data_IF_762874115719
#
_entry.id   IF_762874115719
#
_cell.length_a   1.000
_cell.length_b   1.000
_cell.length_c   1.000
_cell.angle_alpha   90.00
_cell.angle_beta   90.00
_cell.angle_gamma   90.00
#
_symmetry.space_group_name_H-M   'P 1'
#
loop_
_entity.id
_entity.type
_entity.pdbx_description
1 polymer ?
#
# COMPACT_ATOMS: atom_id res chain seq x y z
N UNK A 1 -0.40 -9.51 19.01
CA UNK A 1 0.07 -9.98 17.49
C UNK A 1 0.24 -8.55 17.07
N UNK A 2 1.18 -8.39 16.25
CA UNK A 2 1.01 -7.21 15.09
C UNK A 2 0.35 -7.47 13.53
N UNK A 3 0.40 -6.55 12.72
CA UNK A 3 -0.53 -6.47 11.84
C UNK A 3 -0.12 -7.89 10.39
N UNK A 4 1.29 -7.33 10.73
CA UNK A 4 1.98 -8.40 9.36
C UNK A 4 2.08 -9.48 9.83
N UNK A 5 2.37 -10.08 11.05
CA UNK A 5 1.85 -11.07 12.22
C UNK A 5 0.37 -12.12 11.37
N UNK A 6 -0.49 -10.96 11.39
CA UNK A 6 -2.02 -11.00 10.67
C UNK A 6 -1.96 -11.42 9.09
N UNK A 7 -1.27 -10.22 8.55
CA UNK A 7 -1.55 -10.72 7.15
C UNK A 7 -0.71 -11.98 6.30
N UNK A 8 0.43 -11.80 7.31
CA UNK A 8 1.33 -13.06 6.47
C UNK A 8 0.54 -14.30 6.65
N UNK A 9 0.00 -14.46 7.33
CA UNK A 9 -1.04 -15.69 7.82
C UNK A 9 -2.31 -15.96 6.21
N UNK A 10 -2.42 -14.92 5.51
CA UNK A 10 -3.29 -15.06 4.42
C UNK A 10 -2.81 -16.09 3.59
N UNK A 11 -4.40 -16.90 2.83
CA UNK A 11 -3.83 -17.86 1.96
C UNK A 11 -2.82 -17.46 0.84
N UNK A 12 -1.63 -17.91 0.39
CA UNK A 12 -0.76 -18.04 -0.69
C UNK A 12 0.15 -16.62 -0.20
N UNK A 13 0.01 -15.93 1.13
CA UNK A 13 0.78 -14.57 1.76
C UNK A 13 2.45 -15.38 1.58
N UNK A 14 3.16 -14.77 0.85
CA UNK A 14 4.91 -14.76 0.80
C UNK A 14 5.41 -14.04 1.92
N UNK A 15 5.08 -12.49 1.88
CA UNK A 15 5.37 -11.83 2.83
C UNK A 15 4.46 -10.58 3.12
N UNK A 16 4.33 -10.39 4.12
CA UNK A 16 3.96 -8.58 4.57
C UNK A 16 4.56 -7.38 5.53
N UNK A 17 4.54 -6.51 4.83
CA UNK A 17 5.19 -5.39 5.18
C UNK A 17 4.30 -4.29 5.42
N UNK A 18 4.69 -3.13 6.46
CA UNK A 18 4.46 -2.10 6.97
C UNK A 18 5.36 -0.85 6.59
N UNK A 19 5.41 0.16 6.14
CA UNK A 19 6.28 0.65 5.52
C UNK A 19 5.60 2.70 5.94
N UNK A 20 6.53 3.47 5.96
CA UNK A 20 6.29 4.91 6.52
C UNK A 20 5.99 5.36 4.75
N UNK A 21 5.22 6.73 4.79
CA UNK A 21 5.40 7.77 3.83
C UNK A 21 6.98 7.79 3.10
N UNK A 22 7.66 7.68 4.05
CA UNK A 22 9.13 8.11 3.85
C UNK A 22 9.95 6.97 2.70
N UNK A 23 9.38 5.70 2.57
CA UNK A 23 9.90 4.76 2.25
C UNK A 23 10.49 3.71 3.31
N UNK A 24 10.80 3.74 4.50
CA UNK A 24 11.06 3.33 5.54
C UNK A 24 9.82 2.12 5.76
N UNK A 25 11.03 0.86 6.07
CA UNK A 25 10.31 -0.60 6.64
C UNK A 25 10.32 0.14 7.60
N UNK A 26 9.10 -0.51 8.52
CA UNK A 26 8.86 -0.08 10.01
C UNK A 26 8.25 -1.52 10.70
N UNK A 27 7.94 -2.61 9.81
CA UNK A 27 7.32 -3.78 10.14
C UNK A 27 7.56 -4.64 8.83
N UNK A 28 7.93 -6.28 9.05
CA UNK A 28 7.97 -7.25 8.21
C UNK A 28 7.96 -8.26 8.72
N UNK A 29 7.44 -9.11 7.74
CA UNK A 29 7.11 -10.79 8.02
C UNK A 29 6.95 -11.23 6.68
N UNK A 30 7.84 -12.51 6.62
CA UNK A 30 7.66 -13.63 5.46
C UNK A 30 8.88 -14.08 4.86
N UNK A 31 9.24 -14.42 3.98
CA UNK A 31 10.27 -14.95 3.12
C UNK A 31 10.88 -14.22 2.49
N UNK A 32 10.92 -12.45 2.16
CA UNK A 32 11.98 -11.94 1.98
C UNK A 32 13.19 -11.67 2.84
N UNK A 33 14.53 -11.22 2.95
CA UNK A 33 15.58 -10.58 3.57
C UNK A 33 14.93 -9.54 3.87
N UNK A 34 15.51 -9.09 4.80
CA UNK A 34 15.33 -7.35 4.85
C UNK A 34 15.85 -6.84 4.21
N UNK A 35 17.08 -6.87 3.26
CA UNK A 35 17.56 -5.98 2.21
C UNK A 35 16.06 -5.71 1.19
N UNK A 36 15.11 -7.14 0.80
CA UNK A 36 14.37 -7.00 -0.14
C UNK A 36 13.41 -6.25 0.34
N UNK A 37 12.96 -6.82 1.24
CA UNK A 37 11.55 -6.02 2.04
C UNK A 37 11.99 -4.57 2.38
N UNK A 38 12.92 -3.69 2.16
CA UNK A 38 13.93 -2.56 2.63
C UNK A 38 13.33 -1.93 0.88
N UNK A 39 13.88 -2.53 -0.12
CA UNK A 39 13.82 -2.21 -0.91
C UNK A 39 11.98 -1.71 -1.96
N UNK A 40 11.12 -3.25 -1.15
CA UNK A 40 10.01 -3.23 -1.52
C UNK A 40 9.27 -1.96 -1.14
N UNK A 41 9.75 -1.67 0.20
CA UNK A 41 8.98 -0.33 0.99
C UNK A 41 9.36 0.50 0.26
N UNK A 42 10.08 0.87 -0.40
CA UNK A 42 10.79 2.12 -1.06
C UNK A 42 10.12 1.96 -2.75
N UNK A 43 9.56 1.03 -3.13
CA UNK A 43 8.82 0.75 -4.39
C UNK A 43 7.45 1.06 -4.22
N UNK A 44 6.55 0.28 -3.14
CA UNK A 44 5.44 0.62 -2.48
C UNK A 44 5.35 2.12 -2.36
N UNK A 45 5.96 2.91 -1.29
CA UNK A 45 5.61 4.45 -1.80
C UNK A 45 5.94 5.34 -2.84
N UNK A 46 7.03 4.69 -4.09
CA UNK A 46 7.66 5.54 -5.28
C UNK A 46 6.16 5.41 -5.31
N UNK A 47 5.28 4.09 -5.70
CA UNK A 47 3.92 4.00 -6.55
C UNK A 47 2.83 4.21 -5.73
N UNK A 48 2.97 4.05 -4.58
CA UNK A 48 1.65 4.74 -3.96
C UNK A 48 1.81 6.40 -4.20
N UNK A 49 2.88 7.18 -3.72
CA UNK A 49 2.92 8.43 -4.36
C UNK A 49 2.46 8.53 -5.83
N UNK A 50 2.90 8.06 -6.98
CA UNK A 50 2.65 7.99 -8.39
C UNK A 50 0.99 8.18 -8.50
N UNK A 51 0.30 7.04 -7.80
CA UNK A 51 -0.99 6.80 -8.06
C UNK A 51 -1.81 7.46 -7.01
N UNK A 52 -1.37 8.24 -6.30
CA UNK A 52 -2.36 9.29 -5.58
C UNK A 52 -2.03 10.50 -6.62
N UNK A 53 -1.02 11.05 -7.11
CA UNK A 53 -0.72 12.22 -7.92
C UNK A 53 -1.99 12.02 -9.30
N UNK A 54 -2.05 10.97 -9.89
CA UNK A 54 -2.88 10.23 -11.04
C UNK A 54 -4.35 10.73 -10.67
N UNK A 55 -4.82 9.87 -9.07
CA UNK A 55 -6.06 10.00 -8.94
C UNK A 55 -6.18 11.39 -8.42
N UNK A 56 -5.28 12.41 -8.13
CA UNK A 56 -5.79 14.18 -7.94
C UNK A 56 -6.39 14.50 -9.45
N UNK A 57 -5.16 14.45 -10.50
CA UNK A 57 -5.24 14.65 -11.64
C UNK A 57 -6.77 14.30 -12.33
N UNK A 58 -7.18 13.09 -12.22
CA UNK A 58 -8.34 12.48 -12.77
C UNK A 58 -9.97 13.32 -11.73
N UNK A 59 -9.71 13.27 -10.78
CA UNK A 59 -10.48 14.22 -9.58
C UNK A 59 -10.63 15.23 -10.37
N UNK A 60 -9.56 16.14 -10.74
CA UNK A 60 -9.76 17.33 -11.16
C UNK A 60 -10.29 17.42 -12.85
N UNK A 61 -9.99 16.55 -13.47
CA UNK A 61 -10.20 16.61 -14.90
C UNK A 61 -11.82 16.10 -14.86
N UNK A 62 -12.40 15.35 -13.91
CA UNK A 62 -13.70 14.86 -13.83
C UNK A 62 -14.50 15.84 -13.21
N UNK A 63 -14.21 16.71 -12.22
CA UNK A 63 -14.89 17.81 -11.69
C UNK A 63 -16.12 16.85 -10.52
N UNK A 64 -14.89 15.79 -9.61
CA UNK A 64 -15.82 14.61 -8.43
C UNK A 64 -14.67 14.69 -7.61
N UNK A 65 -15.25 15.08 -6.65
CA UNK A 65 -14.25 14.98 -5.01
C UNK A 65 -14.40 13.02 -5.19
N UNK A 66 -13.49 12.95 -4.22
CA UNK A 66 -13.42 11.02 -3.59
C UNK A 66 -11.63 10.68 -4.58
N UNK A 67 -11.51 11.11 -5.42
CA UNK A 67 -10.13 11.06 -5.92
C UNK A 67 -9.31 11.04 -4.72
N UNK A 68 -9.18 12.27 -4.25
CA UNK A 68 -7.94 12.41 -3.10
C UNK A 68 -8.02 11.42 -2.21
N UNK A 69 -9.08 10.25 -2.01
CA UNK A 69 -9.09 9.17 -1.04
C UNK A 69 -8.29 8.23 -1.50
N UNK A 70 -7.04 7.72 -2.29
CA UNK A 70 -6.51 7.21 -3.01
C UNK A 70 -6.19 5.71 -1.70
N UNK A 71 -6.81 4.71 -2.18
CA UNK A 71 -7.04 3.52 -1.20
C UNK A 71 -5.97 2.64 -1.19
N UNK A 72 -5.26 2.21 -2.62
CA UNK A 72 -4.33 1.62 -2.77
C UNK A 72 -4.22 0.85 -4.10
N UNK A 73 -3.16 0.07 -4.52
CA UNK A 73 -3.01 -0.67 -5.35
C UNK A 73 -2.69 -1.82 -5.65
N UNK A 74 -2.71 -2.82 -7.08
CA UNK A 74 -1.93 -3.66 -7.03
C UNK A 74 -1.43 -4.02 -8.41
N UNK A 75 -0.32 -4.46 -8.47
CA UNK A 75 0.13 -4.96 -9.50
C UNK A 75 0.17 -6.87 -9.29
N UNK A 76 0.05 -7.68 -10.51
CA UNK A 76 0.38 -9.14 -10.61
C UNK A 76 0.99 -9.20 -11.91
N UNK A 77 1.98 -10.66 -11.52
CA UNK A 77 2.67 -11.25 -12.37
C UNK A 77 2.26 -13.01 -12.44
N UNK A 78 2.75 -13.93 -13.42
CA UNK A 78 2.28 -14.66 -13.49
C UNK A 78 2.41 -15.70 -12.28
N UNK A 79 2.68 -15.41 -10.73
CA UNK A 79 3.15 -16.36 -10.36
C UNK A 79 2.95 -15.11 -8.76
N UNK A 80 3.19 -14.48 -9.26
CA UNK A 80 3.05 -13.26 -7.50
C UNK A 80 2.39 -11.83 -7.87
N UNK A 81 1.74 -11.49 -6.78
CA UNK A 81 1.35 -10.00 -7.16
C UNK A 81 1.59 -9.37 -5.47
N UNK A 82 1.97 -7.65 -5.66
CA UNK A 82 2.03 -7.02 -4.86
C UNK A 82 0.65 -6.58 -4.72
N UNK A 83 0.20 -6.36 -3.22
CA UNK A 83 -1.33 -5.44 -3.32
C UNK A 83 -0.75 -4.67 -1.90
N UNK A 84 -0.93 -3.20 -2.18
CA UNK A 84 -0.71 -2.18 -1.52
C UNK A 84 -2.00 -1.52 -1.00
N UNK A 85 -2.24 -1.30 -0.04
CA UNK A 85 -3.52 -0.39 1.16
C UNK A 85 -2.58 0.03 2.20
N UNK A 86 -3.32 1.43 1.99
CA UNK A 86 -2.14 2.20 2.84
C UNK A 86 -0.58 2.56 2.95
N UNK A 87 -0.57 2.07 4.02
CA UNK A 87 0.72 1.80 4.62
C UNK A 87 1.36 0.71 4.47
N UNK A 88 0.34 -0.93 4.09
CA UNK A 88 0.72 -1.99 4.35
C UNK A 88 0.66 -2.23 3.12
N UNK A 89 1.90 -3.42 2.81
CA UNK A 89 2.16 -4.34 1.51
C UNK A 89 2.25 -6.28 2.33
N UNK A 90 1.43 -6.49 0.75
CA UNK A 90 1.47 -8.34 1.00
C UNK A 90 2.03 -8.59 -0.42
N UNK A 91 2.67 -9.22 -0.70
CA UNK A 91 3.55 -10.03 -1.69
C UNK A 91 2.78 -11.71 -1.45
N UNK A 92 1.92 -12.06 -2.66
CA UNK A 92 0.63 -13.11 -2.50
C UNK A 92 0.69 -13.81 -3.70
N UNK A 93 0.80 -15.01 -3.23
CA UNK A 93 0.91 -16.12 -4.79
C UNK A 93 -0.54 -16.47 -5.03
N UNK A 94 -0.57 -15.54 -6.42
CA UNK A 94 -1.93 -14.59 -6.54
C UNK A 94 -3.04 -16.00 -7.65
N UNK A 95 -2.65 -17.84 -7.28
CA UNK A 95 -3.25 -18.90 -8.01
C UNK A 95 -3.82 -19.49 -6.51
N UNK A 96 -2.92 -18.94 -5.15
CA UNK A 96 -3.44 -19.47 -3.90
C UNK A 96 -4.03 -18.27 -2.94
N UNK A 97 -4.73 -17.33 -3.50
CA UNK A 97 -5.21 -16.20 -2.66
C UNK A 97 -6.58 -16.04 -3.12
N UNK A 98 -7.33 -15.46 -3.09
CA UNK A 98 -8.56 -14.25 -3.13
C UNK A 98 -7.93 -12.68 -2.91
N UNK A 99 -8.08 -12.24 -3.71
CA UNK A 99 -7.92 -10.28 -3.83
C UNK A 99 -8.61 -9.87 -3.41
N UNK A 100 -10.05 -10.23 -2.95
CA UNK A 100 -10.95 -9.31 -2.45
C UNK A 100 -10.27 -9.56 -1.10
N UNK A 101 -9.88 -11.15 -0.34
CA UNK A 101 -9.89 -11.17 0.64
C UNK A 101 -8.79 -10.76 1.38
N UNK A 102 -8.00 -10.43 0.31
CA UNK A 102 -6.49 -9.66 0.78
C UNK A 102 -6.71 -7.94 1.12
N UNK A 103 -7.37 -7.67 -0.30
CA UNK A 103 -7.76 -6.21 0.00
C UNK A 103 -8.86 -5.55 1.30
N UNK A 104 -9.80 -7.08 1.79
CA UNK A 104 -10.50 -6.39 3.33
C UNK A 104 -9.26 -6.83 4.47
N UNK A 105 -8.88 -7.77 4.49
CA UNK A 105 -7.83 -8.07 4.99
C UNK A 105 -6.89 -6.81 5.49
N UNK A 106 -6.11 -6.33 4.77
CA UNK A 106 -5.17 -5.24 5.07
C UNK A 106 -5.93 -4.23 5.08
N UNK A 107 -6.92 -3.45 4.31
CA UNK A 107 -7.98 -2.52 4.82
C UNK A 107 -8.44 -2.43 6.25
N UNK A 108 -8.86 -3.43 7.27
CA UNK A 108 -9.27 -3.79 7.98
C UNK A 108 -8.64 -3.43 9.22
N UNK A 109 -6.85 -3.93 8.79
CA UNK A 109 -5.94 -3.72 9.20
C UNK A 109 -5.67 -2.75 9.60
N UNK A 110 -5.42 -1.60 8.42
CA UNK A 110 -4.99 -0.25 8.43
C UNK A 110 -5.55 0.59 9.45
N UNK A 111 -4.24 1.36 9.75
CA UNK A 111 -4.62 2.35 10.68
C UNK A 111 -4.87 3.11 10.20
N UNK A 112 -6.29 3.77 10.44
CA UNK A 112 -7.35 4.67 10.03
C UNK A 112 -6.74 6.21 9.98
N UNK A 113 -5.72 6.63 9.38
CA UNK A 113 -5.34 7.95 8.79
C UNK A 113 -5.58 7.81 7.42
N UNK A 114 -6.21 8.28 6.82
CA UNK A 114 -6.39 8.78 5.14
C UNK A 114 -5.55 9.77 4.98
N UNK A 115 -4.12 9.46 4.64
CA UNK A 115 -3.29 10.25 4.26
C UNK A 115 -4.35 11.68 3.86
N UNK A 116 -4.29 12.63 4.49
CA UNK A 116 -5.09 13.97 3.93
C UNK A 116 -3.73 14.90 3.45
N UNK A 117 -4.25 15.51 2.37
CA UNK A 117 -3.22 16.93 1.88
C UNK A 117 -2.53 17.46 2.40
N UNK A 118 -1.44 17.83 2.68
CA UNK A 118 -0.83 18.62 3.92
C UNK A 118 -1.80 20.02 3.80
N UNK A 119 -1.99 20.46 4.85
CA UNK A 119 -2.56 21.92 4.99
C UNK A 119 -1.09 23.47 4.56
N UNK A 120 -1.44 24.60 4.09
CA UNK A 120 -0.65 25.31 3.33
C UNK A 120 0.15 25.57 4.68
N UNK A 121 1.68 25.17 4.65
CA UNK A 121 3.02 25.18 4.95
C UNK A 121 3.56 23.70 5.64
N UNK A 122 2.80 22.86 4.86
CA UNK A 122 3.22 21.37 5.41
C UNK A 122 4.25 20.81 4.38
N UNK A 123 5.18 19.98 4.42
CA UNK A 123 5.97 19.31 2.91
C UNK A 123 5.10 19.08 1.90
N UNK A 124 3.72 18.47 2.13
CA UNK A 124 2.89 18.03 0.94
C UNK A 124 1.60 19.19 0.93
N UNK A 125 1.75 20.09 1.02
CA UNK A 125 1.08 21.45 0.67
C UNK A 125 0.70 21.58 -0.96
N UNK A 126 1.82 21.67 -1.42
CA UNK A 126 1.90 21.92 -2.95
C UNK A 126 1.77 21.13 -3.74
N UNK A 127 1.12 19.91 -3.39
CA UNK A 127 0.91 18.27 -3.82
C UNK A 127 -0.69 18.38 -4.40
N UNK A 128 -1.27 20.19 -4.66
CA UNK A 128 -2.84 20.23 -4.78
C UNK A 128 -2.99 20.71 -6.72
#
# INVERSE_FOLDING_TARGET
>A
MSRTSELVKLPGAVAAGLFSRKGFLEEFEGALTEAEAGEMAHLCTAITMTMEMQGRLLGRMADQSGWDSFYGWMTWGPEMSIVTIHDSMSIVKGRQTSFNQVIKAMTESADAEPIKPGGKGEPNANIG
#
